data_IF_147505764757
#
_entry.id   IF_147505764757
#
_cell.length_a   1.000
_cell.length_b   1.000
_cell.length_c   1.000
_cell.angle_alpha   90.00
_cell.angle_beta   90.00
_cell.angle_gamma   90.00
#
_symmetry.space_group_name_H-M   'P 1'
#
loop_
_entity.id
_entity.type
_entity.pdbx_description
1 polymer ?
#
# COMPACT_ATOMS: atom_id res chain seq x y z
N UNK A 1 -21.79 0.72 17.61
CA UNK A 1 -21.74 -0.76 16.86
C UNK A 1 -20.74 -1.14 16.80
N UNK A 2 -20.36 -2.77 16.73
CA UNK A 2 -18.59 -3.08 16.27
C UNK A 2 -18.62 -2.98 14.83
N UNK A 3 -17.21 -2.78 14.62
CA UNK A 3 -16.81 -2.14 13.33
C UNK A 3 -15.94 -4.05 13.10
N UNK A 4 -16.79 -4.67 11.86
CA UNK A 4 -16.33 -5.88 11.11
C UNK A 4 -15.14 -6.12 10.71
N UNK A 5 -13.89 -5.00 10.62
CA UNK A 5 -12.59 -4.99 10.07
C UNK A 5 -11.73 -4.66 11.72
N UNK A 6 -11.96 -3.87 12.27
CA UNK A 6 -10.96 -3.98 13.72
C UNK A 6 -11.52 -4.70 14.93
N UNK A 7 -13.04 -5.06 15.26
CA UNK A 7 -13.46 -5.67 16.12
C UNK A 7 -14.30 -4.30 17.20
N UNK A 8 -13.64 -3.72 17.10
CA UNK A 8 -14.03 -2.18 18.16
C UNK A 8 -15.46 -1.63 18.31
N UNK A 9 -15.91 -2.07 19.09
CA UNK A 9 -16.98 -1.09 19.26
C UNK A 9 -17.06 0.81 19.62
N UNK A 10 -17.72 1.01 18.48
CA UNK A 10 -17.32 2.53 18.14
C UNK A 10 -19.27 3.02 18.78
N UNK A 11 -18.97 4.48 18.08
CA UNK A 11 -20.43 5.11 18.31
C UNK A 11 -20.48 5.32 16.78
N UNK A 12 -22.16 5.27 16.56
CA UNK A 12 -22.64 5.23 15.18
C UNK A 12 -22.04 6.09 14.37
N UNK A 13 -21.94 7.50 14.98
CA UNK A 13 -20.95 8.70 14.09
C UNK A 13 -19.73 8.60 13.45
N UNK A 14 -18.93 7.26 14.24
CA UNK A 14 -17.62 6.91 13.84
C UNK A 14 -17.85 6.25 12.52
N UNK A 15 -19.04 5.73 11.68
CA UNK A 15 -19.82 4.83 10.86
C UNK A 15 -20.09 6.09 9.53
N UNK A 16 -20.01 5.67 8.43
CA UNK A 16 -20.66 6.83 7.09
C UNK A 16 -21.76 5.64 6.74
N UNK A 17 -22.79 6.79 6.41
CA UNK A 17 -23.80 6.05 5.89
C UNK A 17 -23.44 5.32 4.20
N UNK A 18 -24.70 4.14 4.27
CA UNK A 18 -24.12 3.37 3.32
C UNK A 18 -25.39 4.08 1.92
N UNK A 19 -26.20 4.64 2.43
CA UNK A 19 -27.20 5.01 1.27
C UNK A 19 -27.86 6.37 1.97
N UNK A 20 -29.27 7.02 1.07
CA UNK A 20 -29.88 7.61 2.03
C UNK A 20 -30.65 7.15 2.88
N UNK A 21 -31.28 5.75 3.15
CA UNK A 21 -31.63 5.22 4.31
C UNK A 21 -31.23 5.27 5.15
N UNK A 22 -30.33 5.86 5.36
CA UNK A 22 -29.14 6.21 7.05
C UNK A 22 -28.87 4.98 7.37
N UNK A 23 -28.53 3.65 6.53
CA UNK A 23 -28.15 2.53 7.12
C UNK A 23 -26.35 2.73 7.77
N UNK A 24 -25.96 2.24 8.30
CA UNK A 24 -24.49 2.78 8.72
C UNK A 24 -23.42 1.62 8.09
N UNK A 25 -22.63 1.72 7.50
CA UNK A 25 -21.53 0.80 6.69
C UNK A 25 -21.08 -0.21 8.20
N UNK A 26 -20.53 -0.97 7.82
CA UNK A 26 -20.20 -2.55 8.38
C UNK A 26 -18.64 -1.88 9.20
N UNK A 27 -18.29 -0.84 8.75
CA UNK A 27 -17.04 -0.56 8.98
C UNK A 27 -16.25 0.94 9.32
N UNK A 28 -15.97 1.14 10.36
CA UNK A 28 -15.41 2.67 10.97
C UNK A 28 -14.87 3.02 10.18
N UNK A 29 -15.26 4.69 9.80
CA UNK A 29 -14.37 5.48 8.74
C UNK A 29 -13.22 5.14 8.65
N UNK A 30 -11.77 4.84 9.51
CA UNK A 30 -11.28 4.38 9.27
C UNK A 30 -10.34 2.87 8.75
N UNK A 31 -11.22 2.32 8.88
CA UNK A 31 -11.26 1.03 8.24
C UNK A 31 -11.74 1.13 6.54
N UNK A 32 -12.86 1.80 6.31
CA UNK A 32 -13.79 2.12 5.59
C UNK A 32 -12.69 2.57 4.35
N UNK A 33 -12.02 3.70 4.85
CA UNK A 33 -11.36 4.64 4.09
C UNK A 33 -9.73 3.41 3.67
N UNK A 34 -8.81 2.82 4.32
CA UNK A 34 -8.47 1.60 3.92
C UNK A 34 -8.65 0.56 2.70
N UNK A 35 -9.84 0.08 3.32
CA UNK A 35 -10.72 -0.63 2.29
C UNK A 35 -10.61 0.08 0.79
N UNK A 36 -11.28 1.18 0.85
CA UNK A 36 -11.20 2.06 -0.27
C UNK A 36 -10.21 2.40 -0.88
N UNK A 37 -8.52 2.07 -0.10
CA UNK A 37 -7.37 2.56 -0.85
C UNK A 37 -6.89 1.64 -0.94
N UNK A 38 -7.00 0.11 -0.48
CA UNK A 38 -6.41 -0.87 -1.26
C UNK A 38 -7.02 -1.14 -2.20
N UNK A 39 -8.47 -0.95 -2.26
CA UNK A 39 -8.97 -1.32 -3.89
C UNK A 39 -8.76 -0.84 -5.32
N UNK A 40 -8.35 0.65 -5.18
CA UNK A 40 -7.76 1.19 -5.79
C UNK A 40 -6.93 0.50 -6.98
N UNK A 41 -5.75 -0.13 -5.68
CA UNK A 41 -4.18 -0.87 -6.03
C UNK A 41 -4.83 -2.50 -5.95
N UNK A 42 -5.64 -3.13 -6.03
CA UNK A 42 -6.31 -4.22 -6.10
C UNK A 42 -5.55 -5.12 -5.41
N UNK A 43 -5.80 -4.78 -4.04
CA UNK A 43 -5.02 -5.38 -2.62
C UNK A 43 -6.17 -5.58 -1.88
N UNK A 44 -5.99 -6.97 -1.16
CA UNK A 44 -6.84 -7.07 0.02
C UNK A 44 -5.82 -6.74 1.29
N UNK A 45 -6.54 -6.22 1.97
CA UNK A 45 -6.13 -5.80 3.33
C UNK A 45 -4.89 -7.07 3.92
N UNK A 46 -5.21 -8.24 3.50
CA UNK A 46 -4.15 -9.27 4.41
C UNK A 46 -3.10 -8.95 3.58
N UNK A 47 -2.51 -9.09 2.50
CA UNK A 47 -2.13 -9.03 1.43
C UNK A 47 -1.00 -7.99 1.83
N UNK A 48 -1.91 -6.53 2.22
CA UNK A 48 -1.00 -5.53 2.58
C UNK A 48 -0.50 -5.64 4.12
N UNK A 49 -1.70 -6.06 4.64
CA UNK A 49 -0.95 -6.19 6.32
C UNK A 49 0.55 -7.57 6.13
N UNK A 50 0.33 -8.69 5.44
CA UNK A 50 1.63 -9.34 5.20
C UNK A 50 2.68 -8.52 4.51
N UNK A 51 2.78 -7.80 3.61
CA UNK A 51 3.91 -7.04 2.50
C UNK A 51 4.29 -6.19 3.81
N UNK A 52 3.62 -5.40 4.68
CA UNK A 52 4.17 -4.18 5.43
C UNK A 52 4.95 -5.13 7.01
N UNK A 53 4.65 -6.29 7.51
CA UNK A 53 5.23 -7.50 7.90
C UNK A 53 6.92 -7.59 6.72
N UNK A 54 6.38 -8.39 6.29
CA UNK A 54 7.33 -9.01 5.44
C UNK A 54 8.71 -7.94 4.87
N UNK A 55 7.93 -6.35 5.04
CA UNK A 55 9.18 -4.98 5.60
C UNK A 55 9.56 -4.27 6.20
N UNK A 56 9.03 -5.46 7.47
CA UNK A 56 9.75 -5.26 8.40
C UNK A 56 9.25 -4.15 9.46
N UNK A 57 7.65 -3.50 9.01
CA UNK A 57 7.28 -2.31 9.38
C UNK A 57 7.51 -1.25 8.73
N UNK A 58 8.57 -0.76 7.47
CA UNK A 58 9.27 0.18 7.43
C UNK A 58 9.57 0.29 6.10
N UNK A 59 9.55 1.55 5.40
CA UNK A 59 9.72 1.64 4.06
C UNK A 59 11.18 1.00 3.28
N UNK A 60 10.12 -0.10 2.13
CA UNK A 60 11.03 -0.69 1.62
C UNK A 60 12.70 -0.07 0.83
N UNK A 61 12.42 1.19 0.50
CA UNK A 61 13.65 1.40 0.27
C UNK A 61 14.74 2.11 1.03
N UNK A 62 14.40 3.12 1.98
CA UNK A 62 15.23 3.74 3.01
C UNK A 62 15.51 3.02 4.47
N UNK A 63 14.89 1.75 4.61
CA UNK A 63 14.35 0.96 5.70
C UNK A 63 14.64 2.30 6.98
N UNK A 64 14.61 3.70 6.79
CA UNK A 64 14.64 4.47 8.07
C UNK A 64 12.97 4.96 8.22
N UNK A 65 12.16 5.25 7.40
CA UNK A 65 10.77 5.12 8.59
C UNK A 65 10.10 4.05 8.73
N UNK A 66 9.66 4.32 10.10
CA UNK A 66 8.33 3.36 10.53
C UNK A 66 7.54 3.95 10.43
N UNK A 67 6.17 2.84 10.24
CA UNK A 67 4.85 3.64 9.47
C UNK A 67 4.22 3.16 11.18
N UNK A 68 4.25 4.21 11.54
CA UNK A 68 3.46 4.10 12.94
C UNK A 68 2.22 4.53 12.55
N UNK A 69 0.75 3.75 13.52
CA UNK A 69 -0.41 3.73 13.18
C UNK A 69 -1.42 5.19 13.15
N UNK A 70 -0.75 5.86 11.98
CA UNK A 70 -1.29 7.13 11.68
C UNK A 70 -0.59 7.73 10.49
N UNK A 71 0.83 7.75 9.92
CA UNK A 71 0.97 7.43 8.50
C UNK A 71 0.89 6.30 7.77
N UNK A 72 0.15 6.33 6.84
CA UNK A 72 -0.05 5.48 6.22
C UNK A 72 0.69 5.42 4.92
N UNK A 73 1.44 4.52 4.52
CA UNK A 73 2.46 4.36 3.52
C UNK A 73 1.66 4.37 2.26
N UNK A 74 2.48 4.81 1.45
CA UNK A 74 2.14 5.04 -0.14
C UNK A 74 2.18 3.15 -0.88
N UNK A 75 1.24 2.99 -1.40
CA UNK A 75 1.49 1.84 -2.58
C UNK A 75 2.05 2.50 -3.47
N UNK A 76 3.55 2.03 -3.90
CA UNK A 76 4.05 1.76 -4.86
C UNK A 76 3.86 0.77 -5.90
N UNK A 77 3.88 1.33 -7.48
CA UNK A 77 3.46 0.13 -8.59
C UNK A 77 4.10 0.79 -9.75
N UNK A 78 4.01 -0.70 -10.64
CA UNK A 78 4.88 -0.08 -11.77
C UNK A 78 3.88 0.72 -13.10
N UNK A 79 4.05 1.56 -13.53
CA UNK A 79 3.42 2.10 -14.24
C UNK A 79 3.46 2.22 -15.64
N UNK A 80 4.43 1.27 -15.85
CA UNK A 80 4.32 0.52 -17.51
C UNK A 80 3.38 -0.19 -17.40
N UNK A 81 2.84 -1.11 -16.22
CA UNK A 81 2.11 -1.83 -16.21
C UNK A 81 0.30 -1.69 -16.21
N UNK A 82 0.29 -0.31 -15.64
CA UNK A 82 -1.06 0.10 -15.04
C UNK A 82 -0.35 1.40 -15.13
N UNK A 83 -0.81 2.94 -16.14
CA UNK A 83 -0.50 3.79 -16.16
C UNK A 83 -1.71 4.46 -15.46
N UNK A 84 -1.07 5.60 -14.90
CA UNK A 84 -2.20 6.33 -13.80
C UNK A 84 -2.54 6.15 -12.26
N UNK A 85 -3.09 6.11 -11.32
CA UNK A 85 -3.32 6.05 -9.96
C UNK A 85 -3.54 4.50 -9.52
N UNK A 86 -3.91 3.80 -10.59
CA UNK A 86 -5.13 2.51 -10.05
C UNK A 86 -3.68 1.48 -10.84
N UNK A 87 -3.76 0.70 -9.86
CA UNK A 87 -3.34 -0.38 -10.49
C UNK A 87 -3.89 -2.18 -10.35
N UNK A 88 -3.36 -2.66 -11.03
CA UNK A 88 -4.07 -3.65 -10.97
C UNK A 88 -3.97 -5.33 -9.92
N UNK A 89 -2.99 -4.82 -9.18
CA UNK A 89 -2.64 -6.15 -7.81
C UNK A 89 -1.31 -6.32 -8.61
N UNK A 90 -1.26 -6.86 -9.24
CA UNK A 90 -0.03 -7.68 -9.87
C UNK A 90 0.96 -6.89 -10.37
N UNK A 91 1.02 -5.68 -10.44
CA UNK A 91 2.26 -4.71 -10.86
C UNK A 91 2.74 -3.89 -9.41
N UNK A 92 1.84 -3.89 -8.04
CA UNK A 92 2.21 -3.60 -6.54
C UNK A 92 3.90 -4.24 -6.54
N UNK A 93 4.85 -2.77 -6.20
CA UNK A 93 5.95 -3.14 -5.84
C UNK A 93 6.06 -3.33 -4.27
N UNK A 94 5.47 -2.26 -3.38
CA UNK A 94 5.65 -2.42 -2.24
C UNK A 94 4.91 -1.13 -1.23
N UNK A 95 5.34 -1.48 -0.22
CA UNK A 95 5.04 0.04 0.86
C UNK A 95 6.11 0.71 0.82
N UNK A 96 5.77 2.41 0.48
CA UNK A 96 6.97 3.14 0.86
C UNK A 96 6.71 4.65 1.67
N UNK A 97 7.66 5.50 1.90
CA UNK A 97 6.92 6.69 2.35
C UNK A 97 7.26 7.55 1.15
N UNK A 98 6.46 8.70 1.30
CA UNK A 98 6.40 9.99 0.27
C UNK A 98 7.11 10.62 -0.30
N UNK A 99 8.13 10.78 0.73
CA UNK A 99 9.86 11.12 -0.01
C UNK A 99 10.83 9.62 -1.13
N UNK A 100 10.79 8.90 -0.71
CA UNK A 100 11.15 7.61 -1.46
C UNK A 100 10.06 7.39 -2.58
N UNK A 101 8.88 7.77 -2.49
CA UNK A 101 8.01 7.82 -3.81
C UNK A 101 7.96 8.75 -4.63
N UNK A 102 7.92 9.64 -4.26
CA UNK A 102 7.54 10.97 -5.20
C UNK A 102 8.92 11.43 -5.88
N UNK A 103 10.13 11.29 -4.85
CA UNK A 103 11.59 12.19 -5.04
C UNK A 103 12.39 11.35 -5.41
N UNK A 104 12.46 10.19 -4.70
CA UNK A 104 13.34 8.92 -5.29
C UNK A 104 12.94 8.21 -6.95
N UNK A 105 11.74 7.24 -6.09
CA UNK A 105 11.75 6.42 -7.42
C UNK A 105 11.42 7.15 -8.36
N UNK A 106 9.94 8.38 -8.88
CA UNK A 106 9.21 8.85 -9.48
C UNK A 106 10.37 9.16 -10.48
N UNK A 107 11.61 9.82 -9.94
CA UNK A 107 12.57 10.93 -11.01
C UNK A 107 13.71 9.73 -11.41
N UNK A 108 14.07 8.58 -10.70
CA UNK A 108 14.82 7.91 -10.82
C UNK A 108 14.42 6.51 -11.55
N UNK A 109 13.05 5.80 -11.77
CA UNK A 109 12.61 5.91 -13.01
C UNK A 109 12.60 6.36 -14.75
N UNK A 110 12.39 7.83 -14.35
CA UNK A 110 12.39 8.49 -15.31
C UNK A 110 13.88 8.79 -15.73
N UNK A 111 14.93 8.57 -15.50
CA UNK A 111 15.89 8.13 -15.93
C UNK A 111 16.04 6.95 -17.34
N UNK A 112 16.90 7.33 -18.15
CA UNK A 112 18.13 6.26 -19.01
C UNK A 112 18.38 5.01 -18.35
N UNK A 113 18.13 4.09 -18.60
CA UNK A 113 19.01 2.59 -17.97
C UNK A 113 20.33 2.97 -17.22
N UNK A 114 20.92 3.31 -18.37
CA UNK A 114 22.19 4.01 -18.35
C UNK A 114 22.54 4.81 -17.13
N UNK A 115 21.90 5.50 -16.26
CA UNK A 115 21.93 6.78 -15.54
C UNK A 115 21.16 6.21 -14.57
N UNK A 116 20.88 4.89 -13.93
CA UNK A 116 20.38 4.46 -13.01
C UNK A 116 21.33 3.51 -12.20
N UNK A 117 21.89 4.61 -11.74
CA UNK A 117 23.34 3.88 -10.70
C UNK A 117 23.43 3.32 -9.40
N UNK A 118 22.13 3.80 -8.51
CA UNK A 118 22.06 3.72 -7.65
C UNK A 118 21.71 2.53 -7.39
N UNK A 119 22.66 1.21 -6.75
CA UNK A 119 21.99 -0.04 -6.54
C UNK A 119 20.96 -0.69 -5.83
N UNK A 120 20.50 0.28 -4.63
CA UNK A 120 19.45 -0.15 -3.60
C UNK A 120 18.37 0.01 -4.45
N UNK A 121 17.92 1.01 -5.48
CA UNK A 121 16.99 1.35 -6.32
C UNK A 121 16.75 0.07 -7.23
N UNK A 122 17.92 -0.27 -7.74
CA UNK A 122 18.03 -0.86 -8.90
C UNK A 122 17.65 -2.42 -8.34
N UNK A 123 17.99 -2.86 -7.20
CA UNK A 123 17.81 -4.47 -6.46
C UNK A 123 16.31 -4.09 -5.77
N UNK A 124 15.38 -3.21 -5.24
CA UNK A 124 14.54 -2.52 -5.37
C UNK A 124 13.19 -2.84 -6.44
N UNK A 125 13.83 -2.39 -7.66
CA UNK A 125 13.00 -2.64 -9.25
C UNK A 125 13.28 -3.99 -9.57
N UNK A 126 13.87 -4.73 -9.64
CA UNK A 126 14.37 -5.50 -10.07
C UNK A 126 13.74 -6.88 -9.53
N UNK A 127 13.98 -6.70 -8.01
CA UNK A 127 12.97 -7.46 -6.96
C UNK A 127 12.48 -7.23 -6.02
N UNK A 128 11.30 -6.61 -6.08
CA UNK A 128 10.69 -6.32 -5.22
C UNK A 128 10.25 -6.70 -4.07
N UNK A 129 9.81 -6.48 -2.58
CA UNK A 129 9.04 -7.00 -1.20
C UNK A 129 7.50 -7.77 -1.75
N UNK A 130 6.97 -7.14 -2.81
CA UNK A 130 5.76 -7.85 -3.09
C UNK A 130 5.96 -9.10 -3.70
N UNK A 131 6.59 -8.94 -4.90
CA UNK A 131 7.05 -10.21 -5.29
C UNK A 131 7.56 -11.26 -4.77
N UNK A 132 8.35 -10.85 -4.10
CA UNK A 132 9.40 -11.56 -3.25
C UNK A 132 8.39 -12.55 -2.31
N UNK A 133 7.17 -11.91 -1.42
CA UNK A 133 6.38 -12.82 -0.69
C UNK A 133 5.17 -13.23 -1.52
N UNK A 134 4.89 -13.03 -2.86
CA UNK A 134 4.13 -13.69 -3.61
C UNK A 134 4.56 -14.89 -3.81
N UNK A 135 6.39 -15.46 -4.34
CA UNK A 135 6.35 -16.17 -4.28
C UNK A 135 6.54 -17.16 -3.14
N UNK A 136 7.24 -16.65 -2.02
CA UNK A 136 6.96 -17.51 -0.77
C UNK A 136 5.15 -17.83 -0.70
N UNK A 137 4.34 -17.21 -0.84
CA UNK A 137 2.57 -17.25 -0.33
C UNK A 137 2.24 -18.76 -1.26
N UNK A 138 2.98 -18.80 -2.71
CA UNK A 138 3.08 -19.28 -3.30
C UNK A 138 3.65 -21.05 -3.53
N UNK A 139 4.49 -21.52 -2.42
CA UNK A 139 5.37 -22.41 -2.07
C UNK A 139 4.83 -23.32 -1.15
#
# INVERSE_FOLDING_TARGET
MECLECGELKELDEFSVLNTAGVPRPYCKPCNAEVVRLRNYGLTREFADRLFQHQGGRCAICKVVEFARGRTPDVDHDHACCPGRRSCGECVRALVCSKCNAYGLAWYEALPAELRTYGVLNDYLADPPARKLRRELSR
#
